data_IF_193829440218
#
_entry.id   IF_193829440218
#
_cell.length_a   1.000
_cell.length_b   1.000
_cell.length_c   1.000
_cell.angle_alpha   90.00
_cell.angle_beta   90.00
_cell.angle_gamma   90.00
#
_symmetry.space_group_name_H-M   'P 1'
#
loop_
_entity.id
_entity.type
_entity.pdbx_description
1 polymer ?
#
# COMPACT_ATOMS: atom_id res chain seq x y z
N UNK A 1 -5.83 7.41 1.09
CA UNK A 1 -4.83 7.17 2.73
C UNK A 1 -5.32 5.96 3.40
N UNK A 2 -4.30 5.09 3.60
CA UNK A 2 -4.56 4.11 4.58
C UNK A 2 -4.08 4.45 6.05
N UNK A 3 -4.80 4.07 7.42
CA UNK A 3 -4.33 4.05 8.34
C UNK A 3 -4.37 3.00 9.52
N UNK A 4 -3.08 2.66 9.50
CA UNK A 4 -2.90 1.50 10.25
C UNK A 4 -2.67 1.90 11.90
N UNK A 5 -3.75 1.13 12.30
CA UNK A 5 -4.48 1.35 13.71
C UNK A 5 -4.14 0.30 14.52
N UNK A 6 -2.90 0.02 15.77
CA UNK A 6 -2.68 -1.13 16.77
C UNK A 6 -3.09 -0.31 18.05
N UNK A 7 -4.54 -0.60 18.39
CA UNK A 7 -5.38 -0.25 19.49
C UNK A 7 -4.36 -1.56 20.81
N UNK A 8 -4.11 -0.96 21.88
CA UNK A 8 -3.69 -1.50 22.91
C UNK A 8 -3.95 -1.24 24.12
N UNK A 9 -3.75 -1.80 25.47
CA UNK A 9 -4.70 -1.57 26.31
C UNK A 9 -4.49 0.14 27.02
N UNK A 10 -3.50 0.52 27.05
CA UNK A 10 -3.42 2.10 27.28
C UNK A 10 -3.08 3.26 26.35
N UNK A 11 -3.12 2.53 25.20
CA UNK A 11 -3.20 3.84 24.22
C UNK A 11 -3.40 3.13 22.47
N UNK A 12 -3.64 4.10 22.07
CA UNK A 12 -3.93 3.44 19.97
C UNK A 12 -2.59 4.05 19.36
N UNK A 13 -2.14 3.29 18.68
CA UNK A 13 -0.98 3.86 17.47
C UNK A 13 -1.07 3.84 16.57
N UNK A 14 -1.07 4.84 15.54
CA UNK A 14 -1.93 5.28 14.58
C UNK A 14 -0.69 5.76 13.54
N UNK A 15 -0.43 5.08 12.36
CA UNK A 15 0.63 5.81 11.22
C UNK A 15 -0.42 5.67 9.92
N UNK A 16 0.15 6.65 9.50
CA UNK A 16 -0.63 7.28 7.89
C UNK A 16 0.26 6.88 6.77
N UNK A 17 -0.45 6.70 5.68
CA UNK A 17 0.22 5.58 4.61
C UNK A 17 -0.45 6.16 3.46
N UNK A 18 0.44 7.61 3.14
CA UNK A 18 -0.28 8.04 1.90
C UNK A 18 -0.56 7.35 0.25
N UNK A 19 -1.54 7.32 -0.37
CA UNK A 19 -2.12 6.61 -1.29
C UNK A 19 -2.28 7.67 -2.95
N UNK A 20 -1.79 8.87 -2.50
CA UNK A 20 -2.19 9.23 -3.69
C UNK A 20 -1.09 9.59 -4.41
N UNK A 21 -0.80 9.34 -5.57
CA UNK A 21 0.28 9.95 -6.75
C UNK A 21 0.94 11.20 -6.78
N UNK A 22 1.36 11.33 -6.79
CA UNK A 22 2.40 12.67 -6.39
C UNK A 22 2.88 13.43 -4.78
N UNK A 23 2.41 12.50 -4.55
CA UNK A 23 3.13 12.93 -2.69
C UNK A 23 4.38 12.26 -2.65
N UNK A 24 5.35 12.84 -2.49
CA UNK A 24 6.87 12.27 -2.23
C UNK A 24 7.06 11.82 -1.43
N UNK A 25 6.35 11.77 0.16
CA UNK A 25 6.57 11.11 1.48
C UNK A 25 5.29 10.14 1.30
N UNK A 26 5.19 9.01 0.89
CA UNK A 26 4.62 7.83 1.64
C UNK A 26 4.07 7.05 2.95
N UNK A 27 4.91 7.65 3.46
CA UNK A 27 4.86 7.95 5.49
C UNK A 27 4.25 9.32 5.79
N UNK A 28 3.39 9.81 6.16
CA UNK A 28 2.51 10.95 6.34
C UNK A 28 2.47 11.36 7.93
N UNK A 29 2.58 10.46 9.06
CA UNK A 29 2.50 10.89 10.45
C UNK A 29 2.18 9.53 11.23
N UNK A 30 2.67 9.88 12.64
CA UNK A 30 2.56 8.65 13.83
C UNK A 30 2.10 9.43 14.56
N UNK A 31 1.03 8.78 15.71
CA UNK A 31 0.78 9.37 16.30
C UNK A 31 0.46 8.12 17.59
N UNK A 32 0.53 8.32 18.94
CA UNK A 32 0.10 7.42 20.28
C UNK A 32 -0.87 8.44 21.15
N UNK A 33 -2.12 7.86 20.60
CA UNK A 33 -2.47 8.85 21.27
C UNK A 33 -3.97 7.88 22.17
N UNK A 34 -4.84 8.16 23.16
CA UNK A 34 -6.10 7.56 24.06
C UNK A 34 -6.97 7.23 22.59
N UNK A 35 -7.22 8.45 22.23
CA UNK A 35 -8.39 8.96 21.09
C UNK A 35 -7.76 9.08 19.81
N UNK A 36 -8.37 8.00 18.72
CA UNK A 36 -7.48 8.16 17.34
C UNK A 36 -8.22 8.91 16.70
N UNK A 37 -9.97 8.93 17.12
CA UNK A 37 -11.21 8.81 16.10
C UNK A 37 -10.91 10.42 15.29
N UNK A 38 -9.82 11.66 15.24
CA UNK A 38 -10.18 12.64 13.87
C UNK A 38 -8.68 11.74 13.05
N UNK A 39 -8.07 11.20 13.47
CA UNK A 39 -6.95 10.92 12.59
C UNK A 39 -7.73 9.93 11.35
N UNK A 40 -8.47 9.19 12.05
CA UNK A 40 -9.36 7.90 10.92
C UNK A 40 -10.11 8.62 9.87
N UNK A 41 -10.16 10.04 10.14
CA UNK A 41 -11.90 10.30 9.18
C UNK A 41 -10.87 10.22 7.68
N UNK A 42 -11.52 9.71 6.74
CA UNK A 42 -11.19 9.48 5.39
C UNK A 42 -10.03 8.80 5.23
N UNK A 43 -9.64 7.86 5.94
CA UNK A 43 -8.41 6.74 6.07
C UNK A 43 -9.48 5.32 5.66
N UNK A 44 -8.66 4.47 4.83
CA UNK A 44 -8.78 2.84 4.87
C UNK A 44 -7.80 2.27 6.12
N UNK A 45 -8.86 2.05 7.24
CA UNK A 45 -8.10 1.24 8.12
C UNK A 45 -7.86 0.33 8.08
N UNK A 46 -6.53 -0.39 8.29
CA UNK A 46 -6.18 -1.47 8.48
C UNK A 46 -5.04 -2.30 9.91
N UNK A 47 -5.60 -3.44 10.79
CA UNK A 47 -5.08 -3.74 11.56
C UNK A 47 -3.43 -4.02 11.35
N UNK A 48 -2.42 -3.76 12.35
CA UNK A 48 -1.20 -3.86 12.29
C UNK A 48 -0.54 -5.47 11.43
N UNK A 49 -0.44 -6.24 11.41
CA UNK A 49 0.76 -7.54 10.79
C UNK A 49 0.66 -7.67 9.24
N UNK A 50 1.04 -9.23 9.27
CA UNK A 50 1.39 -9.51 7.89
C UNK A 50 0.34 -10.22 7.02
N UNK A 51 -1.01 -10.16 7.88
CA UNK A 51 -2.05 -10.26 6.59
C UNK A 51 -2.22 -8.46 5.75
N UNK A 52 -2.07 -7.68 6.76
CA UNK A 52 -2.62 -6.17 5.58
C UNK A 52 -1.59 -6.37 4.58
N UNK A 53 -0.32 -6.67 4.95
CA UNK A 53 0.49 -6.45 3.91
C UNK A 53 0.48 -7.37 2.35
N UNK A 54 -0.14 -8.86 3.03
CA UNK A 54 -0.30 -10.35 2.18
C UNK A 54 -1.72 -9.55 1.37
N UNK A 55 -2.88 -9.13 1.95
CA UNK A 55 -3.48 -9.05 1.11
C UNK A 55 -3.65 -7.69 0.29
N UNK A 56 -3.05 -6.65 0.67
CA UNK A 56 -2.34 -5.55 -0.61
C UNK A 56 -1.50 -6.09 -1.75
N UNK A 57 -0.38 -6.80 -1.26
CA UNK A 57 0.72 -7.30 -1.94
C UNK A 57 -0.38 -8.07 -3.40
N UNK A 58 -1.54 -9.28 -2.71
CA UNK A 58 -2.10 -10.21 -3.67
C UNK A 58 -3.68 -9.00 -4.45
N UNK A 59 -3.97 -8.37 -3.95
CA UNK A 59 -4.18 -7.49 -4.65
C UNK A 59 -3.76 -6.67 -6.03
N UNK A 60 -2.54 -6.15 -5.65
CA UNK A 60 -1.84 -6.08 -6.83
C UNK A 60 -1.08 -6.72 -7.72
N UNK A 61 -0.65 -8.12 -6.89
CA UNK A 61 -0.64 -9.11 -8.08
C UNK A 61 -1.70 -9.14 -9.25
N UNK A 62 -2.78 -9.64 -8.46
CA UNK A 62 -3.95 -9.43 -9.57
C UNK A 62 -4.08 -8.43 -10.73
N UNK A 63 -4.34 -7.45 -10.07
CA UNK A 63 -3.81 -6.32 -10.94
C UNK A 63 -2.77 -6.47 -12.58
N UNK A 64 -1.58 -6.97 -11.61
CA UNK A 64 -0.37 -7.67 -12.72
C UNK A 64 -0.92 -8.22 -13.94
N UNK A 65 -1.49 -9.30 -13.20
CA UNK A 65 -2.26 -10.20 -14.12
C UNK A 65 -3.22 -10.15 -14.93
N UNK A 66 -3.77 -9.11 -14.33
CA UNK A 66 -4.57 -8.56 -15.54
C UNK A 66 -4.34 -7.58 -16.46
N UNK A 67 -3.24 -6.84 -15.96
CA UNK A 67 -2.23 -6.55 -17.07
C UNK A 67 -2.08 -7.27 -18.42
N UNK A 68 -0.91 -8.17 -17.74
CA UNK A 68 -0.14 -9.35 -18.58
C UNK A 68 -1.13 -10.12 -19.58
N UNK A 69 -2.71 -10.37 -18.89
CA UNK A 69 -3.42 -10.99 -19.63
C UNK A 69 -4.44 -10.05 -21.07
N UNK A 70 -4.33 -9.05 -20.56
CA UNK A 70 -5.10 -7.80 -21.51
C UNK A 70 -3.92 -6.96 -22.64
N UNK A 71 -2.26 -7.95 -22.80
CA UNK A 71 -1.70 -8.00 -23.70
C UNK A 71 -1.43 -8.88 -24.21
N UNK A 72 -2.10 -10.00 -23.75
CA UNK A 72 -1.64 -11.29 -24.16
C UNK A 72 -1.96 -11.60 -25.74
N UNK A 73 -1.05 -11.76 -26.74
CA UNK A 73 -1.02 -11.62 -28.24
C UNK A 73 -1.00 -10.45 -28.79
N UNK A 74 -1.14 -9.80 -27.88
CA UNK A 74 -1.25 -8.02 -28.63
C UNK A 74 -0.42 -7.29 -28.44
N UNK A 75 0.53 -7.39 -27.26
CA UNK A 75 1.95 -6.36 -26.90
C UNK A 75 2.82 -7.50 -26.78
N UNK A 76 3.98 -7.37 -28.29
CA UNK A 76 5.23 -8.66 -27.60
C UNK A 76 6.10 -7.15 -26.36
N UNK A 77 6.90 -8.24 -25.65
CA UNK A 77 8.03 -7.85 -24.93
C UNK A 77 7.24 -6.73 -23.62
N UNK A 78 6.03 -7.08 -23.02
CA UNK A 78 5.55 -6.62 -22.07
C UNK A 78 6.54 -6.50 -20.70
N UNK A 79 7.30 -6.13 -20.50
CA UNK A 79 7.79 -6.09 -18.90
C UNK A 79 7.33 -5.28 -18.00
N UNK A 80 6.57 -5.62 -17.15
CA UNK A 80 6.40 -5.05 -15.64
C UNK A 80 7.27 -5.50 -14.93
N UNK A 81 7.87 -4.75 -13.87
CA UNK A 81 9.39 -4.49 -12.75
C UNK A 81 8.27 -6.21 -11.86
N UNK A 82 9.01 -7.40 -11.23
CA UNK A 82 8.26 -8.21 -10.56
C UNK A 82 7.89 -6.90 -8.71
N UNK A 83 6.64 -7.49 -8.45
CA UNK A 83 6.20 -7.21 -7.20
C UNK A 83 6.84 -7.82 -6.26
N UNK A 84 7.37 -7.39 -5.49
CA UNK A 84 8.69 -7.79 -4.31
C UNK A 84 7.29 -7.54 -2.74
N UNK A 85 7.34 -8.43 -1.98
CA UNK A 85 6.60 -8.29 -1.27
C UNK A 85 7.61 -8.23 -0.07
N UNK A 86 7.51 -7.04 0.82
CA UNK A 86 8.52 -6.55 1.78
C UNK A 86 8.76 -7.65 3.35
N UNK A 87 10.05 -7.23 3.46
CA UNK A 87 10.31 -8.30 4.74
C UNK A 87 10.16 -8.04 5.66
N UNK A 88 9.39 -8.53 6.73
CA UNK A 88 9.11 -7.68 7.98
C UNK A 88 9.76 -8.06 8.94
N UNK A 89 10.59 -8.99 9.04
CA UNK A 89 11.97 -9.26 9.69
C UNK A 89 12.91 -8.79 9.67
N UNK A 90 12.91 -8.20 8.61
CA UNK A 90 13.97 -7.03 8.02
C UNK A 90 13.70 -5.66 8.83
N UNK A 91 12.33 -5.32 8.35
CA UNK A 91 11.98 -4.08 8.90
C UNK A 91 11.90 -3.90 10.39
N UNK A 92 11.42 -4.80 11.06
CA UNK A 92 11.32 -4.81 12.30
C UNK A 92 12.75 -4.99 13.14
N UNK A 93 13.95 -5.91 12.54
CA UNK A 93 14.75 -5.13 13.19
C UNK A 93 15.69 -3.67 12.61
N UNK A 94 15.24 -3.23 12.02
CA UNK A 94 15.58 -1.78 11.48
C UNK A 94 14.69 -0.43 12.34
N UNK A 95 14.10 -0.91 13.63
CA UNK A 95 13.17 -0.30 14.07
C UNK A 95 13.88 0.62 15.63
N UNK A 96 13.86 1.72 15.26
CA UNK A 96 14.68 2.16 16.45
C UNK A 96 13.49 3.30 17.43
N UNK A 97 12.58 3.14 17.35
CA UNK A 97 11.45 4.04 17.95
C UNK A 97 10.85 3.32 19.51
N UNK A 98 9.32 4.01 19.94
CA UNK A 98 9.10 2.92 20.73
C UNK A 98 8.67 2.07 20.69
N UNK A 99 9.00 0.92 21.39
CA UNK A 99 8.44 -0.60 21.12
C UNK A 99 7.07 -0.56 21.10
N UNK A 100 6.43 0.19 21.63
CA UNK A 100 4.71 0.27 21.38
C UNK A 100 4.26 0.12 19.91
N UNK A 101 4.93 1.07 19.33
CA UNK A 101 4.82 1.35 18.13
C UNK A 101 5.56 0.55 16.61
N UNK A 102 6.74 -0.33 17.12
CA UNK A 102 7.40 -1.04 15.80
C UNK A 102 5.93 -1.95 15.31
N UNK A 103 5.18 -2.50 16.26
CA UNK A 103 4.24 -3.26 14.51
C UNK A 103 3.89 -2.42 13.85
N UNK A 104 3.12 -1.18 14.28
CA UNK A 104 2.43 -0.49 13.12
C UNK A 104 3.42 0.14 12.35
N UNK A 105 4.54 0.87 12.92
CA UNK A 105 5.07 1.06 12.18
C UNK A 105 5.85 0.15 11.08
N UNK A 106 6.14 -1.02 11.34
CA UNK A 106 6.46 -2.29 10.58
C UNK A 106 5.44 -2.51 9.48
N UNK A 107 4.03 -2.67 9.70
CA UNK A 107 3.47 -2.78 8.87
C UNK A 107 3.26 -1.39 7.67
N UNK A 108 3.31 -0.52 8.81
CA UNK A 108 2.66 1.47 7.38
C UNK A 108 4.26 1.27 6.75
N UNK A 109 5.30 0.66 6.70
CA UNK A 109 6.69 0.94 5.97
C UNK A 109 6.51 -0.13 5.10
N UNK A 110 5.93 -1.63 5.25
CA UNK A 110 5.39 -2.36 4.78
C UNK A 110 4.68 -2.13 3.13
N UNK A 111 3.59 -1.64 3.38
CA UNK A 111 2.51 -1.01 2.97
C UNK A 111 3.07 0.35 2.07
N UNK A 112 3.65 1.14 2.66
CA UNK A 112 4.57 2.37 1.93
C UNK A 112 5.04 1.88 0.72
N UNK A 113 5.71 0.55 1.05
CA UNK A 113 6.53 0.14 -0.17
C UNK A 113 5.70 -0.60 -1.11
N UNK A 114 4.60 -1.22 -1.21
CA UNK A 114 3.96 -1.53 -1.79
C UNK A 114 3.04 -0.33 -2.41
N UNK A 115 2.74 -0.02 -1.69
CA UNK A 115 2.00 1.52 -2.48
C UNK A 115 2.78 2.23 -3.64
N UNK A 116 3.95 2.52 -3.19
CA UNK A 116 5.50 2.81 -4.81
C UNK A 116 5.50 2.19 -5.63
N UNK A 117 5.46 0.93 -5.63
CA UNK A 117 5.23 -0.41 -6.27
C UNK A 117 3.90 -0.45 -7.11
N UNK A 118 2.87 0.04 -6.72
CA UNK A 118 1.50 0.02 -7.64
C UNK A 118 1.44 1.72 -8.11
N UNK A 119 2.23 2.71 -7.90
CA UNK A 119 2.58 3.41 -8.16
C UNK A 119 3.51 3.67 -9.45
N UNK A 120 4.67 2.60 -9.43
CA UNK A 120 5.52 2.54 -10.68
C UNK A 120 4.98 1.52 -11.46
N UNK A 121 3.25 0.92 -10.95
CA UNK A 121 3.20 0.06 -12.21
C UNK A 121 2.30 0.74 -12.70
N UNK A 122 1.40 1.49 -12.22
CA UNK A 122 0.46 2.36 -12.99
C UNK A 122 1.10 3.53 -13.35
N UNK A 123 2.19 3.71 -13.55
CA UNK A 123 3.16 4.65 -14.60
C UNK A 123 4.11 4.02 -15.43
N UNK A 124 4.04 2.78 -15.45
CA UNK A 124 4.11 1.53 -16.89
C UNK A 124 2.87 1.44 -17.64
N UNK A 125 1.64 1.54 -17.15
CA UNK A 125 0.87 1.10 -17.72
C UNK A 125 0.35 2.50 -18.53
N UNK A 126 0.39 3.32 -17.77
CA UNK A 126 -0.33 4.50 -18.80
C UNK A 126 1.20 4.96 -19.56
N UNK A 127 2.10 4.59 -19.41
CA UNK A 127 3.00 4.79 -20.83
C UNK A 127 2.67 4.13 -22.14
N UNK A 128 1.79 2.95 -21.80
CA UNK A 128 1.59 2.35 -23.14
C UNK A 128 0.26 2.75 -23.95
N UNK A 129 0.63 2.78 -25.00
CA UNK A 129 -1.01 3.05 -26.21
C UNK A 129 -2.78 1.96 -25.99
N UNK A 130 -1.32 1.10 -26.13
CA UNK A 130 -2.63 0.24 -25.69
C UNK A 130 -3.48 -0.24 -24.59
N UNK A 131 -2.50 -0.42 -23.08
CA UNK A 131 -3.13 -0.11 -21.94
C UNK A 131 -3.45 1.36 -21.79
N UNK A 132 -3.54 1.61 -22.14
CA UNK A 132 -4.54 3.52 -22.10
C UNK A 132 -5.60 3.54 -22.73
N UNK A 133 -5.69 2.21 -23.88
CA UNK A 133 -7.29 2.29 -24.57
C UNK A 133 -8.24 0.94 -23.40
N UNK A 134 -6.93 -0.01 -23.81
CA UNK A 134 -8.13 -0.97 -22.34
C UNK A 134 -8.26 -0.28 -20.71
N UNK A 135 -7.30 0.30 -20.18
CA UNK A 135 -7.78 0.75 -18.89
C UNK A 135 -7.59 1.89 -18.42
N UNK A 136 -7.82 3.01 -19.33
CA UNK A 136 -7.78 4.15 -19.55
C UNK A 136 -6.58 5.01 -19.40
N UNK A 137 -6.50 6.52 -19.19
CA UNK A 137 -5.45 7.29 -19.08
C UNK A 137 -5.00 7.97 -17.40
N UNK A 138 -5.88 7.87 -16.73
CA UNK A 138 -5.72 8.50 -15.38
C UNK A 138 -5.14 7.32 -14.67
N UNK A 139 -4.31 7.87 -13.39
CA UNK A 139 -3.93 6.67 -12.22
C UNK A 139 -5.07 6.10 -11.59
N UNK A 140 -4.88 4.87 -11.54
CA UNK A 140 -6.26 4.36 -10.62
C UNK A 140 -5.38 3.99 -9.40
N UNK A 141 -6.91 4.08 -8.42
CA UNK A 141 -6.44 4.16 -7.00
C UNK A 141 -5.64 2.92 -6.51
N UNK A 142 -5.16 2.70 -5.37
CA UNK A 142 -4.55 1.66 -4.99
C UNK A 142 -5.70 0.53 -4.76
N UNK A 143 -5.40 -0.63 -5.11
CA UNK A 143 -6.40 -1.66 -4.90
C UNK A 143 -7.07 -2.13 -3.64
N UNK A 144 -7.30 -0.97 -2.91
CA UNK A 144 -7.59 -1.56 -1.44
C UNK A 144 -9.07 -1.99 -1.47
N UNK A 145 -8.46 -3.40 -0.21
CA UNK A 145 -10.08 -3.92 -0.16
C UNK A 145 -10.65 -3.05 1.29
N UNK A 146 -11.98 -2.53 0.89
CA UNK A 146 -12.55 -1.77 1.91
C UNK A 146 -13.05 -2.82 3.02
N UNK A 147 -12.87 -2.20 4.22
CA UNK A 147 -13.15 -3.11 5.48
C UNK A 147 -14.48 -3.12 5.40
N UNK A 148 -15.30 -4.23 5.31
CA UNK A 148 -16.63 -4.21 5.61
C UNK A 148 -17.11 -3.52 7.00
N UNK A 149 -17.89 -2.63 6.98
CA UNK A 149 -18.59 -1.94 8.19
C UNK A 149 -18.88 -2.73 9.14
#
# INVERSE_FOLDING_TARGET
MIAVVDKQEDATVVWHVQTTVGDTAVMSGAWIVADPTDLLVGAVQVAPGPEAVSELARAIDRERDAIRAACEGTVTGLRLDPLMVPDLDQLAAAYHGESVARRAWVTATALAQLVQQWHTLETQRRSRKHLQEVFGREVRPLPLSRPAG
#
